data_IF_469140127856
#
_entry.id   IF_469140127856
#
_cell.length_a   1.000
_cell.length_b   1.000
_cell.length_c   1.000
_cell.angle_alpha   90.00
_cell.angle_beta   90.00
_cell.angle_gamma   90.00
#
_symmetry.space_group_name_H-M   'P 1'
#
loop_
_entity.id
_entity.type
_entity.pdbx_description
1 polymer ?
#
# COMPACT_ATOMS: atom_id res chain seq x y z
N UNK A 1 -23.76 22.19 29.47
CA UNK A 1 -22.71 22.92 30.21
C UNK A 1 -21.17 22.77 29.40
N UNK A 2 -20.39 23.62 28.98
CA UNK A 2 -19.31 23.78 28.48
C UNK A 2 -18.15 23.53 29.49
N UNK A 3 -17.61 22.29 29.26
CA UNK A 3 -16.49 21.75 30.18
C UNK A 3 -15.45 22.93 29.90
N UNK A 4 -15.26 23.51 31.39
CA UNK A 4 -14.18 23.96 31.52
C UNK A 4 -12.83 23.02 30.59
N UNK A 5 -11.75 23.97 29.71
CA UNK A 5 -10.94 22.62 29.40
C UNK A 5 -9.44 23.58 29.74
N UNK A 6 -8.91 23.14 30.48
CA UNK A 6 -7.41 23.73 31.10
C UNK A 6 -6.53 23.02 29.71
N UNK A 7 -6.53 24.44 28.82
CA UNK A 7 -5.17 24.25 28.14
C UNK A 7 -4.08 25.01 28.71
N UNK A 8 -2.90 24.57 27.92
CA UNK A 8 -1.78 26.06 28.62
C UNK A 8 -1.60 26.98 27.90
N UNK A 9 -0.89 27.80 28.21
CA UNK A 9 -0.32 28.87 27.17
C UNK A 9 0.59 28.77 26.00
N UNK A 10 1.30 27.52 26.16
CA UNK A 10 2.23 26.67 24.97
C UNK A 10 1.36 26.17 24.33
N UNK A 11 0.02 26.05 24.21
CA UNK A 11 -0.77 25.35 23.28
C UNK A 11 -1.55 26.08 22.32
N UNK A 12 -1.73 27.14 23.22
CA UNK A 12 -2.20 28.58 22.42
C UNK A 12 -1.11 29.36 21.20
N UNK A 13 0.12 29.02 21.82
CA UNK A 13 0.61 29.80 20.73
C UNK A 13 1.33 29.28 19.83
N UNK A 14 1.32 27.74 19.43
CA UNK A 14 1.64 26.65 19.12
C UNK A 14 0.47 26.35 17.62
N UNK A 15 -0.39 26.63 18.41
CA UNK A 15 -1.89 26.32 17.59
C UNK A 15 -2.27 27.76 16.57
N UNK A 16 -1.51 28.91 17.18
CA UNK A 16 -1.37 30.53 16.63
C UNK A 16 -0.67 30.14 15.21
N UNK A 17 0.82 29.83 15.71
CA UNK A 17 1.78 29.08 15.03
C UNK A 17 1.33 28.31 13.78
N UNK A 18 0.71 27.24 14.24
CA UNK A 18 -0.03 25.77 12.97
C UNK A 18 -0.97 26.75 12.00
N UNK A 19 -1.89 27.95 12.69
CA UNK A 19 -2.74 28.45 12.11
C UNK A 19 -2.05 29.69 10.71
N UNK A 20 -1.12 29.96 10.86
CA UNK A 20 -0.35 31.14 9.92
C UNK A 20 0.38 30.10 8.99
N UNK A 21 1.35 29.16 9.63
CA UNK A 21 2.06 28.52 8.43
C UNK A 21 0.88 27.38 7.67
N UNK A 22 -0.47 27.02 7.97
CA UNK A 22 -1.11 26.24 7.67
C UNK A 22 -1.43 26.43 5.89
N UNK A 23 -0.52 25.16 5.34
CA UNK A 23 -1.07 25.30 3.75
C UNK A 23 -2.24 24.75 3.59
N UNK A 24 -2.78 23.54 4.28
CA UNK A 24 -4.33 22.58 3.79
C UNK A 24 -5.09 23.05 4.71
N UNK A 25 -6.57 22.78 4.26
CA UNK A 25 -7.94 23.39 5.09
C UNK A 25 -8.19 22.45 6.54
N UNK A 26 -7.08 21.03 6.29
CA UNK A 26 -7.27 20.45 7.54
C UNK A 26 -6.62 21.11 8.72
N UNK A 27 -5.26 21.57 8.57
CA UNK A 27 -4.23 22.22 9.29
C UNK A 27 -4.94 22.97 10.18
N UNK A 28 -5.32 23.94 8.78
CA UNK A 28 -5.96 24.88 9.17
C UNK A 28 -7.10 25.05 10.77
N UNK A 29 -8.13 24.17 10.26
CA UNK A 29 -9.34 23.36 10.87
C UNK A 29 -8.60 23.01 12.26
N UNK A 30 -7.30 22.33 12.16
CA UNK A 30 -6.98 21.33 13.50
C UNK A 30 -6.67 23.00 14.53
N UNK A 31 -5.73 23.95 13.54
CA UNK A 31 -5.17 25.07 14.80
C UNK A 31 -6.65 26.01 15.29
N UNK A 32 -7.61 25.90 14.33
CA UNK A 32 -9.26 27.22 14.82
C UNK A 32 -9.85 26.26 15.71
N UNK A 33 -10.00 24.88 15.79
CA UNK A 33 -10.84 23.99 16.88
C UNK A 33 -9.90 24.25 18.47
N UNK A 34 -8.97 24.35 18.22
CA UNK A 34 -8.10 24.88 19.36
C UNK A 34 -8.62 26.00 19.69
N UNK A 35 -8.03 27.30 18.60
CA UNK A 35 -8.17 28.62 19.17
C UNK A 35 -9.75 29.30 19.50
N UNK A 36 -10.54 28.69 18.53
CA UNK A 36 -11.89 29.26 18.82
C UNK A 36 -12.59 28.94 20.24
N UNK A 37 -11.88 27.71 20.51
CA UNK A 37 -12.77 26.59 22.18
C UNK A 37 -11.67 27.94 22.98
N UNK A 38 -10.65 27.99 23.20
CA UNK A 38 -9.63 28.34 23.93
C UNK A 38 -9.46 30.29 24.25
N UNK A 39 -9.56 30.58 22.92
CA UNK A 39 -9.61 32.42 23.02
C UNK A 39 -10.97 32.61 22.74
N UNK A 40 -11.89 32.62 22.70
CA UNK A 40 -13.13 33.17 22.20
C UNK A 40 -13.89 32.17 23.18
N UNK A 41 -13.64 31.22 24.13
CA UNK A 41 -14.27 30.61 24.67
C UNK A 41 -16.09 29.64 24.04
N UNK A 42 -15.91 29.66 22.66
CA UNK A 42 -16.74 29.07 22.10
C UNK A 42 -17.66 27.48 22.34
N UNK A 43 -18.53 27.33 22.67
CA UNK A 43 -18.54 25.66 22.73
C UNK A 43 -18.41 24.94 21.84
N UNK A 44 -18.01 23.05 22.11
CA UNK A 44 -17.37 22.75 20.72
C UNK A 44 -18.89 22.58 19.43
N UNK A 45 -19.93 22.40 19.68
CA UNK A 45 -20.96 22.56 18.74
C UNK A 45 -21.11 23.89 17.72
N UNK A 46 -21.01 25.00 18.36
CA UNK A 46 -20.69 25.84 18.14
C UNK A 46 -19.75 26.22 17.20
N UNK A 47 -18.52 25.86 17.75
CA UNK A 47 -16.93 25.65 17.16
C UNK A 47 -16.65 24.86 15.38
N UNK A 48 -17.85 23.81 15.71
CA UNK A 48 -18.26 22.75 14.60
C UNK A 48 -18.83 22.86 13.25
N UNK A 49 -19.94 23.97 13.92
CA UNK A 49 -20.88 24.81 13.01
C UNK A 49 -19.59 25.85 12.50
N UNK A 50 -19.24 26.62 12.89
CA UNK A 50 -18.45 27.89 12.50
C UNK A 50 -17.23 27.11 11.26
N UNK A 51 -16.73 26.05 11.95
CA UNK A 51 -15.47 25.04 10.61
C UNK A 51 -16.39 24.62 9.86
N UNK A 52 -17.25 24.00 9.91
CA UNK A 52 -18.27 22.95 8.98
C UNK A 52 -17.88 21.91 9.03
N UNK A 53 -17.42 21.10 10.67
CA UNK A 53 -17.51 19.70 10.49
C UNK A 53 -18.13 19.62 12.08
N UNK A 54 -18.01 18.00 11.76
CA UNK A 54 -18.66 18.00 13.44
C UNK A 54 -18.37 17.71 14.85
N UNK A 55 -19.09 18.25 15.54
CA UNK A 55 -18.27 18.38 17.23
C UNK A 55 -17.55 16.94 17.61
N UNK A 56 -17.41 16.04 17.16
CA UNK A 56 -16.60 14.88 17.16
C UNK A 56 -15.32 15.17 16.73
N UNK A 57 -14.80 15.85 15.26
CA UNK A 57 -13.94 16.50 14.87
C UNK A 57 -13.57 17.23 15.30
N UNK A 58 -14.01 18.36 15.74
CA UNK A 58 -13.43 19.48 16.71
C UNK A 58 -12.89 18.43 17.81
N UNK A 59 -13.41 17.98 18.29
CA UNK A 59 -12.90 16.98 20.17
C UNK A 59 -10.92 15.97 19.39
N UNK A 60 -11.92 15.47 17.88
CA UNK A 60 -10.35 14.52 17.59
C UNK A 60 -9.57 15.68 17.01
N UNK A 61 -9.74 16.91 16.50
CA UNK A 61 -8.67 17.44 16.10
C UNK A 61 -7.65 18.38 17.38
N UNK A 62 -8.33 18.74 18.34
CA UNK A 62 -7.88 19.21 19.64
C UNK A 62 -7.22 17.99 20.59
N UNK A 63 -7.43 16.90 20.10
CA UNK A 63 -6.53 15.17 20.89
C UNK A 63 -5.23 15.54 19.85
N UNK A 64 -5.57 15.46 18.44
CA UNK A 64 -4.59 15.56 17.46
C UNK A 64 -3.42 16.37 17.95
N UNK A 65 -4.23 17.51 18.15
CA UNK A 65 -3.02 18.58 18.40
C UNK A 65 -2.45 18.67 19.58
N UNK A 66 -3.36 18.36 20.49
CA UNK A 66 -2.01 17.61 22.13
C UNK A 66 -0.96 17.02 21.73
N UNK A 67 -1.33 15.78 20.96
CA UNK A 67 -0.36 14.84 21.21
C UNK A 67 0.36 14.40 19.64
N UNK A 68 0.36 15.78 18.92
CA UNK A 68 1.30 16.13 17.73
C UNK A 68 2.49 15.66 17.62
N UNK A 69 3.13 16.14 18.93
CA UNK A 69 4.52 15.68 19.14
C UNK A 69 5.33 14.53 19.65
N UNK A 70 3.79 13.42 19.88
CA UNK A 70 3.85 11.78 20.43
C UNK A 70 4.29 11.50 19.19
N UNK A 71 5.02 10.42 19.69
CA UNK A 71 5.26 8.96 18.53
C UNK A 71 3.83 8.53 18.07
N UNK A 72 3.87 9.33 16.47
CA UNK A 72 2.94 8.54 15.76
C UNK A 72 1.88 7.45 16.11
N UNK A 73 0.95 7.47 16.02
CA UNK A 73 -0.29 6.67 16.34
C UNK A 73 0.10 5.34 15.55
N UNK A 74 0.19 4.22 15.73
CA UNK A 74 -0.10 2.91 14.82
C UNK A 74 -0.78 2.69 13.48
N UNK A 75 -0.29 3.44 12.27
CA UNK A 75 -1.35 2.91 11.71
C UNK A 75 -2.03 1.91 11.75
N UNK A 76 -3.13 1.64 11.18
CA UNK A 76 -3.85 0.85 11.02
C UNK A 76 -3.22 -0.49 9.50
N UNK A 77 -3.21 -1.53 9.79
CA UNK A 77 -2.72 -2.39 8.90
C UNK A 77 -1.09 -2.34 8.46
N UNK A 78 -0.45 -2.94 7.81
CA UNK A 78 1.31 -2.70 7.28
C UNK A 78 1.57 -4.00 7.94
N UNK A 79 2.60 -4.31 7.58
CA UNK A 79 3.66 -5.37 8.02
C UNK A 79 4.28 -5.82 9.14
N UNK A 80 3.07 -6.36 9.70
CA UNK A 80 3.63 -6.18 11.18
C UNK A 80 4.23 -7.62 11.36
N UNK A 81 3.44 -8.86 10.72
CA UNK A 81 3.79 -10.04 11.11
C UNK A 81 4.46 -10.39 10.36
N UNK A 82 5.92 -10.70 9.75
CA UNK A 82 6.81 -11.65 8.65
C UNK A 82 7.29 -12.57 9.06
N UNK A 83 7.11 -13.55 8.44
CA UNK A 83 8.51 -14.90 8.66
C UNK A 83 9.80 -14.71 8.08
N UNK A 84 10.00 -13.38 7.68
CA UNK A 84 11.35 -13.02 6.95
C UNK A 84 11.28 -11.66 6.90
N UNK A 85 12.26 -10.89 7.41
CA UNK A 85 12.59 -9.82 7.16
C UNK A 85 12.54 -9.07 5.64
N UNK A 86 12.75 -8.00 5.15
CA UNK A 86 12.60 -8.01 3.40
C UNK A 86 13.87 -7.71 2.94
N UNK A 87 14.50 -7.34 3.86
CA UNK A 87 16.58 -7.95 3.31
C UNK A 87 16.33 -8.96 3.17
N UNK A 88 16.30 -10.28 3.85
CA UNK A 88 16.44 -11.61 4.01
C UNK A 88 16.02 -12.64 2.55
N UNK A 89 14.21 -11.76 2.94
CA UNK A 89 13.16 -11.95 1.69
C UNK A 89 13.84 -11.71 0.33
N UNK A 90 14.74 -10.85 0.09
CA UNK A 90 15.77 -10.55 -1.30
C UNK A 90 16.72 -10.83 -1.73
N UNK A 91 17.23 -11.49 -0.13
CA UNK A 91 18.96 -12.24 -0.38
C UNK A 91 18.44 -13.58 -0.71
N UNK A 92 16.89 -14.17 -0.09
CA UNK A 92 16.63 -15.88 -0.50
C UNK A 92 16.27 -15.50 -2.20
N UNK A 93 15.45 -14.09 -2.54
CA UNK A 93 15.00 -14.28 -4.15
C UNK A 93 16.27 -14.47 -5.27
N UNK A 94 17.50 -13.20 -4.55
CA UNK A 94 18.55 -13.05 -5.82
C UNK A 94 19.36 -14.52 -6.21
N UNK A 95 18.86 -15.55 -5.39
CA UNK A 95 19.55 -16.92 -6.06
C UNK A 95 18.75 -17.46 -7.35
N UNK A 96 17.58 -17.15 -7.02
CA UNK A 96 16.43 -17.59 -8.70
C UNK A 96 16.13 -16.21 -9.43
N UNK A 97 17.05 -14.86 -9.10
CA UNK A 97 16.71 -13.92 -9.73
C UNK A 97 18.10 -14.31 -11.07
N UNK A 98 19.15 -14.87 -10.59
CA UNK A 98 20.05 -15.20 -12.07
C UNK A 98 19.87 -16.32 -13.02
N UNK A 99 19.00 -17.21 -11.73
CA UNK A 99 18.51 -18.22 -12.85
C UNK A 99 17.21 -17.77 -14.09
N UNK A 100 16.63 -17.06 -13.59
CA UNK A 100 15.25 -16.03 -14.46
C UNK A 100 16.07 -15.14 -15.23
N UNK A 101 17.40 -14.68 -14.42
CA UNK A 101 17.62 -13.82 -16.14
C UNK A 101 18.58 -14.56 -17.38
N UNK A 102 18.51 -15.72 -17.29
CA UNK A 102 19.24 -16.77 -18.00
C UNK A 102 18.01 -16.86 -19.07
N UNK A 103 16.86 -16.90 -18.67
CA UNK A 103 15.31 -17.29 -19.87
C UNK A 103 14.80 -18.14 -19.59
N UNK A 104 15.09 -18.77 -18.00
CA UNK A 104 14.25 -19.58 -17.39
C UNK A 104 13.05 -19.51 -16.82
N UNK A 105 11.69 -19.96 -17.23
CA UNK A 105 10.47 -20.27 -16.49
C UNK A 105 10.73 -20.95 -15.02
N UNK A 106 10.53 -19.95 -14.22
CA UNK A 106 10.48 -20.72 -13.15
C UNK A 106 9.74 -21.18 -12.51
N UNK A 107 9.69 -22.36 -11.80
CA UNK A 107 8.67 -23.19 -11.04
C UNK A 107 8.23 -22.52 -9.78
N UNK A 108 7.35 -21.99 -9.01
CA UNK A 108 6.98 -21.90 -7.83
C UNK A 108 6.86 -23.02 -6.95
N UNK A 109 6.62 -24.46 -7.23
CA UNK A 109 6.81 -25.52 -5.93
C UNK A 109 8.54 -25.56 -5.52
N UNK A 110 9.44 -25.39 -6.66
CA UNK A 110 10.72 -25.22 -5.85
C UNK A 110 11.15 -24.21 -4.77
N UNK A 111 11.00 -23.14 -5.23
CA UNK A 111 11.11 -21.83 -4.47
C UNK A 111 10.01 -22.12 -2.92
N UNK A 112 8.98 -22.51 -3.48
CA UNK A 112 8.23 -23.19 -2.15
C UNK A 112 9.10 -24.00 -0.94
N UNK A 113 9.51 -25.19 -1.44
CA UNK A 113 9.91 -25.78 -0.89
C UNK A 113 11.47 -25.55 0.23
N UNK A 114 12.55 -24.36 -0.90
CA UNK A 114 13.45 -23.75 -0.33
C UNK A 114 12.63 -22.79 0.58
N UNK A 115 11.76 -22.45 -0.07
CA UNK A 115 11.27 -21.41 1.62
C UNK A 115 10.97 -22.07 3.12
N UNK A 116 10.17 -23.22 2.63
CA UNK A 116 9.96 -24.20 3.78
C UNK A 116 10.99 -24.06 4.07
N UNK A 117 12.08 -24.74 3.69
CA UNK A 117 13.38 -25.22 4.29
C UNK A 117 13.97 -24.15 4.97
N UNK A 118 13.90 -22.84 4.67
CA UNK A 118 14.58 -21.83 5.24
C UNK A 118 13.91 -21.47 6.19
N UNK A 119 12.73 -21.48 6.84
CA UNK A 119 11.39 -21.40 7.63
C UNK A 119 11.87 -22.04 8.93
N UNK A 120 12.00 -23.67 8.81
CA UNK A 120 12.25 -24.62 9.18
C UNK A 120 10.73 -24.89 9.97
N UNK A 121 9.76 -24.70 9.76
CA UNK A 121 8.32 -24.74 9.36
C UNK A 121 7.63 -25.23 8.11
N UNK A 122 6.58 -25.58 7.94
CA UNK A 122 5.56 -26.07 6.99
C UNK A 122 5.10 -24.86 7.08
N UNK A 123 4.69 -24.44 5.54
CA UNK A 123 4.05 -22.38 5.40
C UNK A 123 2.89 -23.32 3.60
N UNK A 124 2.13 -22.33 3.99
CA UNK A 124 1.13 -22.90 2.83
C UNK A 124 1.70 -22.24 1.48
N UNK A 125 1.61 -22.48 0.31
CA UNK A 125 2.18 -21.99 -1.17
C UNK A 125 1.46 -20.35 -0.92
N UNK A 126 0.42 -20.28 -0.45
CA UNK A 126 -0.13 -18.52 -1.03
C UNK A 126 0.88 -18.00 -0.10
N UNK A 127 1.73 -18.50 0.51
CA UNK A 127 2.94 -17.46 1.22
C UNK A 127 4.09 -17.26 0.71
N UNK A 128 4.53 -18.38 -0.32
CA UNK A 128 5.13 -17.76 -1.36
C UNK A 128 5.01 -17.17 -2.23
N UNK A 129 3.39 -17.23 -2.72
CA UNK A 129 3.04 -15.97 -4.06
C UNK A 129 3.06 -14.99 -3.57
N UNK A 130 2.90 -14.52 -2.55
CA UNK A 130 2.40 -13.25 -1.50
C UNK A 130 3.85 -12.30 -1.55
N UNK A 131 5.00 -13.43 -0.97
CA UNK A 131 6.09 -13.37 -1.53
C UNK A 131 6.67 -12.58 -2.95
N UNK A 132 6.47 -13.55 -3.77
CA UNK A 132 6.80 -12.88 -5.18
C UNK A 132 6.21 -11.86 -5.46
N UNK A 133 5.02 -11.85 -5.19
CA UNK A 133 4.37 -10.51 -5.84
C UNK A 133 4.82 -9.27 -4.97
N UNK A 134 5.19 -9.88 -3.64
CA UNK A 134 5.91 -8.03 -3.50
C UNK A 134 6.92 -7.91 -3.60
N UNK A 135 8.00 -8.78 -4.49
CA UNK A 135 9.10 -8.42 -4.63
C UNK A 135 8.95 -8.43 -6.32
N UNK A 136 8.05 -8.28 -7.15
CA UNK A 136 7.51 -7.53 -8.18
C UNK A 136 7.68 -8.89 -9.67
N UNK A 137 7.34 -10.38 -8.87
CA UNK A 137 7.55 -11.19 -9.58
C UNK A 137 5.79 -11.76 -10.41
N UNK A 138 6.25 -11.46 -11.44
CA UNK A 138 4.53 -11.79 -12.48
C UNK A 138 4.61 -12.92 -12.71
N UNK A 139 3.45 -13.79 -12.92
CA UNK A 139 2.88 -14.56 -13.68
C UNK A 139 3.53 -14.53 -14.78
N UNK A 140 4.05 -14.95 -15.74
CA UNK A 140 4.04 -14.81 -16.94
C UNK A 140 3.23 -15.53 -17.67
N UNK A 141 1.91 -15.33 -18.70
CA UNK A 141 1.11 -16.11 -19.88
C UNK A 141 1.94 -16.10 -20.83
N UNK A 142 1.84 -17.37 -21.23
CA UNK A 142 2.29 -17.57 -22.99
C UNK A 142 1.11 -16.70 -24.14
N UNK A 143 2.23 -15.87 -24.51
CA UNK A 143 1.67 -14.98 -25.62
C UNK A 143 0.42 -15.90 -26.45
N UNK A 144 -0.99 -15.12 -26.32
CA UNK A 144 -2.02 -16.31 -27.07
C UNK A 144 -1.97 -15.69 -29.32
N UNK A 145 -0.83 -14.92 -29.16
CA UNK A 145 -0.51 -14.33 -30.61
C UNK A 145 1.47 -15.18 -30.51
N UNK A 146 1.42 -15.85 -31.55
CA UNK A 146 2.88 -15.90 -32.03
C UNK A 146 3.87 -14.61 -32.78
N UNK A 147 4.47 -14.07 -32.09
CA UNK A 147 4.96 -12.81 -32.60
C UNK A 147 5.47 -12.74 -33.93
N UNK A 148 5.63 -14.35 -34.73
CA UNK A 148 5.85 -14.43 -36.19
C UNK A 148 4.59 -14.10 -36.98
N UNK A 149 3.68 -13.96 -36.40
CA UNK A 149 2.19 -14.44 -36.54
C UNK A 149 1.97 -13.52 -38.31
N UNK A 150 2.04 -14.15 -39.65
CA UNK A 150 1.33 -13.53 -40.53
C UNK A 150 -0.14 -13.70 -40.82
N UNK A 151 -0.80 -12.78 -40.70
CA UNK A 151 -2.32 -13.38 -41.20
C UNK A 151 -2.62 -13.57 -42.43
N UNK A 152 -1.99 -13.44 -43.78
CA UNK A 152 -2.02 -12.91 -45.06
C UNK A 152 -1.80 -14.63 -45.04
N UNK A 153 -0.43 -15.01 -44.51
CA UNK A 153 -0.05 -16.24 -45.07
C UNK A 153 -0.55 -17.47 -44.54
N UNK A 154 -1.56 -16.95 -42.72
CA UNK A 154 -2.06 -17.90 -42.59
C UNK A 154 -3.73 -18.18 -43.43
N UNK A 155 -4.07 -16.92 -43.87
CA UNK A 155 -5.64 -17.44 -44.46
C UNK A 155 -5.34 -17.78 -45.98
N UNK A 156 -4.27 -17.66 -46.41
CA UNK A 156 -3.62 -18.62 -47.54
C UNK A 156 -3.71 -19.74 -47.31
N UNK A 157 -2.58 -20.34 -46.29
CA UNK A 157 -2.69 -21.25 -45.75
C UNK A 157 -3.93 -21.98 -46.38
N UNK A 158 -4.85 -21.50 -45.02
CA UNK A 158 -6.19 -21.71 -44.65
C UNK A 158 -6.99 -22.09 -46.00
N UNK A 159 -6.42 -21.60 -47.48
CA UNK A 159 -7.51 -21.71 -48.85
C UNK A 159 -6.91 -22.98 -49.46
N UNK A 160 -5.50 -23.09 -49.45
CA UNK A 160 -4.91 -24.03 -50.12
C UNK A 160 -4.31 -25.34 -49.62
N UNK A 161 -4.38 -25.47 -47.91
CA UNK A 161 -4.10 -26.68 -47.25
C UNK A 161 -5.24 -28.12 -47.95
N UNK A 162 -4.26 -29.33 -47.89
CA UNK A 162 -5.01 -30.68 -48.23
C UNK A 162 -5.80 -31.02 -47.06
N UNK A 163 -7.07 -31.33 -46.69
CA UNK A 163 -7.59 -31.97 -45.54
C UNK A 163 -7.28 -33.36 -45.48
N UNK A 164 -6.23 -34.12 -45.94
CA UNK A 164 -5.65 -35.12 -45.80
C UNK A 164 -4.39 -35.12 -45.97
N UNK A 165 -3.50 -35.85 -45.21
CA UNK A 165 -2.17 -36.12 -45.39
C UNK A 165 -1.93 -37.01 -46.77
N UNK A 166 -0.55 -36.69 -47.02
CA UNK A 166 -0.20 -37.98 -48.12
C UNK A 166 1.85 -38.24 -47.45
N UNK A 167 2.35 -39.39 -47.54
CA UNK A 167 2.97 -39.39 -47.50
C UNK A 167 4.34 -38.81 -48.35
N UNK A 168 4.99 -38.80 -48.22
CA UNK A 168 6.30 -38.54 -49.34
C UNK A 168 6.85 -39.37 -49.66
N UNK A 169 7.27 -39.54 -51.08
CA UNK A 169 7.30 -40.28 -52.27
C UNK A 169 9.06 -40.51 -52.14
#
# INVERSE_FOLDING_TARGET
MARITHTTEGEIRQARKLRDEAITAAELRKALSVLLMTEIGLDAEKTAEVLGTSRRTVFRNREEFRYQDDVPRNSWGGRRRFSLPIEDEREFLSTWEAEATTGGVLSVPPIHAALVKRLGHTTHMSTTYRLLARHGWRKVRPDTKHPKSNRSAQEELKKTFRNWWLPPA
#
